data_IF_719897123722
#
_entry.id   IF_719897123722
#
_cell.length_a   1.000
_cell.length_b   1.000
_cell.length_c   1.000
_cell.angle_alpha   90.00
_cell.angle_beta   90.00
_cell.angle_gamma   90.00
#
_symmetry.space_group_name_H-M   'P 1'
#
loop_
_entity.id
_entity.type
_entity.pdbx_description
1 polymer ?
#
# COMPACT_ATOMS: atom_id res chain seq x y z
N UNK A 1 22.71 -20.23 -12.31
CA UNK A 1 21.11 -20.56 -12.49
C UNK A 1 19.75 -20.59 -11.59
N UNK A 2 20.77 -21.71 -10.79
CA UNK A 2 20.08 -22.00 -9.44
C UNK A 2 19.59 -21.06 -8.68
N UNK A 3 20.76 -19.80 -8.05
CA UNK A 3 20.33 -18.99 -7.13
C UNK A 3 19.04 -18.20 -7.40
N UNK A 4 18.47 -18.25 -8.20
CA UNK A 4 17.51 -17.29 -8.79
C UNK A 4 16.46 -18.11 -8.79
N UNK A 5 16.46 -19.29 -9.36
CA UNK A 5 15.08 -20.56 -8.37
C UNK A 5 15.15 -20.26 -7.34
N UNK A 6 16.31 -20.60 -6.21
CA UNK A 6 15.88 -20.66 -4.80
C UNK A 6 15.43 -18.89 -4.29
N UNK A 7 15.58 -18.06 -4.86
CA UNK A 7 15.00 -16.46 -4.67
C UNK A 7 13.65 -17.09 -4.49
N UNK A 8 13.01 -17.07 -5.98
CA UNK A 8 11.78 -16.57 -6.43
C UNK A 8 10.84 -17.86 -5.00
N UNK A 9 11.52 -18.94 -4.85
CA UNK A 9 10.73 -20.05 -4.04
C UNK A 9 10.54 -19.47 -3.04
N UNK A 10 11.57 -19.03 -2.22
CA UNK A 10 11.27 -18.59 -1.02
C UNK A 10 10.39 -17.22 -0.99
N UNK A 11 10.48 -16.45 -1.89
CA UNK A 11 9.62 -15.08 -1.89
C UNK A 11 8.26 -15.51 -2.08
N UNK A 12 7.95 -17.06 -2.63
CA UNK A 12 6.91 -17.27 -3.13
C UNK A 12 6.55 -17.96 -1.60
N UNK A 13 6.84 -18.46 -1.19
CA UNK A 13 6.58 -18.81 0.34
C UNK A 13 6.48 -17.88 1.81
N UNK A 14 7.54 -16.62 1.52
CA UNK A 14 7.08 -15.80 2.17
C UNK A 14 5.75 -14.94 1.99
N UNK A 15 5.61 -14.97 0.58
CA UNK A 15 3.83 -14.74 0.22
C UNK A 15 2.83 -15.28 0.73
N UNK A 16 3.04 -16.84 0.79
CA UNK A 16 2.39 -17.55 0.84
C UNK A 16 1.54 -17.52 2.93
N UNK A 17 2.53 -17.52 3.43
CA UNK A 17 2.80 -16.89 5.13
C UNK A 17 1.77 -15.72 5.19
N UNK A 18 2.26 -14.40 4.34
CA UNK A 18 1.71 -13.20 4.88
C UNK A 18 0.07 -12.96 4.50
N UNK A 19 -0.09 -13.99 3.47
CA UNK A 19 -1.72 -14.64 3.12
C UNK A 19 -2.49 -15.04 4.61
N UNK A 20 -1.96 -15.77 5.51
CA UNK A 20 -2.70 -16.17 6.31
C UNK A 20 -2.92 -15.39 7.55
N UNK A 21 -2.17 -14.42 7.83
CA UNK A 21 -2.17 -13.36 8.85
C UNK A 21 -3.75 -12.62 8.91
N UNK A 22 -4.69 -12.71 8.35
CA UNK A 22 -5.96 -12.34 8.07
C UNK A 22 -6.97 -13.86 8.68
N UNK A 23 -6.98 -14.49 9.95
CA UNK A 23 -7.95 -15.01 10.04
C UNK A 23 -8.89 -14.43 10.75
N UNK A 24 -10.10 -14.35 10.66
CA UNK A 24 -11.32 -13.89 11.63
C UNK A 24 -11.12 -14.22 13.19
N UNK A 25 -10.42 -12.77 13.44
CA UNK A 25 -10.13 -13.30 15.36
C UNK A 25 -11.24 -13.40 15.97
N UNK A 26 -11.71 -14.47 16.90
CA UNK A 26 -12.81 -14.43 17.85
C UNK A 26 -12.41 -13.33 18.90
N UNK A 27 -13.76 -12.33 19.36
CA UNK A 27 -13.73 -11.88 19.96
C UNK A 27 -12.54 -12.64 21.72
N UNK A 28 -12.89 -13.35 22.12
CA UNK A 28 -11.79 -14.34 23.46
C UNK A 28 -10.65 -13.93 22.53
N UNK A 29 -9.85 -14.14 21.00
CA UNK A 29 -8.67 -13.86 20.88
C UNK A 29 -8.69 -12.79 21.15
N UNK A 30 -9.33 -11.44 19.98
CA UNK A 30 -8.82 -9.85 20.46
C UNK A 30 -8.87 -9.58 21.60
N UNK A 31 -9.39 -10.00 22.85
CA UNK A 31 -9.16 -9.98 24.26
C UNK A 31 -7.86 -10.32 24.55
N UNK A 32 -7.82 -11.64 24.58
CA UNK A 32 -6.42 -12.36 24.90
C UNK A 32 -5.27 -11.96 24.60
N UNK A 33 -5.25 -11.28 23.01
CA UNK A 33 -4.02 -10.38 22.44
C UNK A 33 -3.92 -8.90 23.24
N UNK A 34 -5.03 -8.28 22.92
CA UNK A 34 -4.96 -7.19 23.90
C UNK A 34 -4.33 -6.90 25.07
N UNK A 35 -4.56 -8.25 26.31
CA UNK A 35 -4.20 -8.19 27.14
C UNK A 35 -3.03 -8.53 27.19
N UNK A 36 -2.17 -9.27 26.97
CA UNK A 36 -0.74 -9.80 26.30
C UNK A 36 0.07 -8.38 26.05
N UNK A 37 -0.01 -7.71 24.91
CA UNK A 37 0.09 -6.13 24.67
C UNK A 37 0.17 -5.60 25.70
N UNK A 38 -1.26 -5.76 26.24
CA UNK A 38 -0.88 -4.28 27.35
C UNK A 38 0.35 -4.63 28.88
N UNK A 39 0.31 -6.28 28.91
CA UNK A 39 1.32 -6.32 30.27
C UNK A 39 3.10 -5.95 29.50
N UNK A 40 2.96 -6.57 27.90
CA UNK A 40 4.36 -6.15 27.75
C UNK A 40 4.61 -4.62 27.35
N UNK A 41 3.61 -3.46 27.90
CA UNK A 41 3.76 -2.19 27.59
C UNK A 41 3.75 -1.88 26.66
N UNK A 42 2.95 -2.93 25.83
CA UNK A 42 2.84 -1.97 24.08
C UNK A 42 1.39 -1.24 23.88
N UNK A 43 1.12 -0.61 24.92
CA UNK A 43 -0.03 0.19 24.71
C UNK A 43 -0.64 0.61 23.19
N UNK A 44 0.14 0.78 22.27
CA UNK A 44 -0.20 1.74 21.00
C UNK A 44 -0.82 0.46 20.38
N UNK A 45 -0.05 -0.54 20.66
CA UNK A 45 -0.10 -1.95 19.13
C UNK A 45 -1.71 -2.48 19.82
N UNK A 46 -1.45 -2.59 21.31
CA UNK A 46 -3.04 -2.83 21.93
C UNK A 46 -4.34 -2.15 21.42
N UNK A 47 -3.76 -0.84 21.56
CA UNK A 47 -5.17 0.02 21.03
C UNK A 47 -5.66 -0.40 20.03
N UNK A 48 -4.34 -0.26 18.94
CA UNK A 48 -4.43 -0.59 17.43
C UNK A 48 -5.19 -1.56 17.07
N UNK A 49 -4.55 -2.60 17.81
CA UNK A 49 -5.52 -3.98 17.75
C UNK A 49 -6.43 -3.88 18.61
N UNK A 50 -7.26 -3.77 18.95
CA UNK A 50 -8.59 -3.75 19.70
C UNK A 50 -9.72 -2.78 19.03
N UNK A 51 -9.33 -1.96 18.07
CA UNK A 51 -9.58 -0.89 17.42
C UNK A 51 -9.58 -1.20 15.86
N UNK A 52 -9.65 -2.33 15.81
CA UNK A 52 -9.32 -3.00 14.29
C UNK A 52 -8.62 -2.08 13.03
N UNK A 53 -7.50 -1.10 13.93
CA UNK A 53 -6.85 0.09 13.31
C UNK A 53 -5.57 -0.96 12.67
N UNK A 54 -5.24 -2.54 12.79
CA UNK A 54 -4.33 -3.25 12.25
C UNK A 54 -5.16 -3.58 11.21
N UNK A 55 -4.50 -2.64 10.41
CA UNK A 55 -5.41 -2.76 9.04
C UNK A 55 -4.72 -1.64 7.64
N UNK A 56 -3.67 -1.39 7.94
CA UNK A 56 -3.06 -0.84 6.77
C UNK A 56 -2.75 -1.40 5.58
N UNK A 57 -3.15 -1.93 4.36
CA UNK A 57 -2.94 -2.48 3.49
C UNK A 57 -3.34 -1.92 1.98
N UNK A 58 -2.85 -2.15 0.75
CA UNK A 58 -2.95 -1.69 -0.37
C UNK A 58 -4.38 -1.99 -0.74
N UNK A 59 -5.56 -1.07 -0.90
CA UNK A 59 -6.77 -1.46 -1.24
C UNK A 59 -6.38 -1.38 -2.97
N UNK A 60 -6.82 -3.11 -3.42
CA UNK A 60 -7.14 -3.33 -5.02
C UNK A 60 -8.03 -2.11 -5.33
N UNK A 61 -7.37 -1.55 -6.83
CA UNK A 61 -8.76 -0.83 -7.41
C UNK A 61 -10.35 -1.78 -7.29
N UNK A 62 -10.19 -2.69 -7.77
CA UNK A 62 -11.49 -3.86 -7.68
C UNK A 62 -12.04 -4.19 -6.31
N UNK A 63 -11.54 -3.87 -5.07
CA UNK A 63 -12.05 -3.77 -3.99
C UNK A 63 -13.19 -2.78 -3.80
N UNK A 64 -14.15 -3.18 -3.72
CA UNK A 64 -16.11 -2.33 -3.00
C UNK A 64 -15.83 -1.41 -1.54
N UNK A 65 -15.81 -0.74 -1.82
CA UNK A 65 -15.57 0.19 -0.47
C UNK A 65 -17.39 0.09 0.43
N UNK A 66 -17.14 0.29 1.81
CA UNK A 66 -18.23 0.63 2.59
C UNK A 66 -19.56 1.18 1.65
N UNK A 67 -19.30 2.12 0.92
CA UNK A 67 -20.28 2.63 0.14
C UNK A 67 -21.08 2.69 -1.11
N UNK A 68 -20.63 1.37 -1.17
CA UNK A 68 -20.70 0.37 -2.77
C UNK A 68 -19.34 0.73 -3.72
N UNK A 69 -19.25 1.46 -3.79
CA UNK A 69 -17.90 1.93 -5.22
C UNK A 69 -16.69 1.17 -4.74
N UNK A 70 -16.29 0.84 -6.03
CA UNK A 70 -14.88 0.65 -6.25
C UNK A 70 -14.05 1.01 -5.58
N UNK A 71 -12.71 1.07 -5.44
CA UNK A 71 -11.47 2.23 -4.68
C UNK A 71 -10.94 2.90 -5.94
N UNK A 72 -11.42 2.59 -7.58
CA UNK A 72 -11.20 2.98 -8.48
C UNK A 72 -12.08 4.34 -8.66
N UNK A 73 -13.40 3.96 -8.49
CA UNK A 73 -14.31 4.90 -8.67
C UNK A 73 -14.10 6.02 -7.60
N UNK A 74 -14.02 5.40 -6.10
CA UNK A 74 -13.76 6.97 -5.15
C UNK A 74 -12.37 7.42 -5.21
N UNK A 75 -11.78 7.09 -6.07
CA UNK A 75 -10.52 7.80 -6.47
C UNK A 75 -10.73 8.69 -7.41
N UNK A 76 -11.57 8.46 -9.13
CA UNK A 76 -12.11 8.66 -9.88
C UNK A 76 -12.95 10.39 -9.07
N UNK A 77 -13.81 9.85 -8.23
CA UNK A 77 -14.86 11.20 -7.84
C UNK A 77 -13.65 12.12 -6.83
N UNK A 78 -12.71 11.55 -6.27
CA UNK A 78 -12.15 12.98 -5.73
C UNK A 78 -11.04 13.47 -6.60
N UNK A 79 -10.91 13.15 -7.79
CA UNK A 79 -10.02 13.91 -8.49
C UNK A 79 -11.14 14.64 -9.52
N UNK A 80 -10.46 16.22 -9.59
CA UNK A 80 -11.13 16.74 -10.82
C UNK A 80 -10.92 16.11 -12.37
N UNK A 81 -11.43 16.37 -13.25
CA UNK A 81 -11.21 15.98 -14.54
C UNK A 81 -9.85 16.55 -14.90
N UNK A 82 -9.09 15.78 -16.08
CA UNK A 82 -7.89 15.86 -15.99
C UNK A 82 -7.96 17.17 -16.94
N UNK A 83 -7.15 17.95 -16.55
CA UNK A 83 -7.13 19.63 -17.15
C UNK A 83 -6.23 19.78 -17.85
N UNK A 84 -5.93 20.11 -19.33
CA UNK A 84 -4.61 20.43 -20.16
C UNK A 84 -4.83 21.47 -19.71
N UNK A 85 -2.89 21.83 -19.29
CA UNK A 85 -2.66 23.26 -18.81
C UNK A 85 -2.53 23.88 -20.04
N UNK A 86 -3.06 25.34 -20.07
CA UNK A 86 -3.54 26.61 -21.12
C UNK A 86 -1.35 26.44 -21.49
N UNK A 87 -1.21 26.92 -22.75
CA UNK A 87 -0.05 27.53 -22.78
C UNK A 87 1.04 28.78 -22.37
N UNK A 88 -0.03 29.48 -22.14
CA UNK A 88 0.18 30.90 -21.47
C UNK A 88 0.32 30.23 -20.18
N UNK A 89 0.24 29.44 -18.65
CA UNK A 89 0.57 28.52 -17.84
C UNK A 89 2.00 28.37 -18.09
N UNK A 90 2.71 27.65 -18.93
CA UNK A 90 3.74 27.46 -19.14
C UNK A 90 4.77 28.15 -18.69
N UNK A 91 5.88 28.10 -17.75
CA UNK A 91 6.82 29.17 -17.33
C UNK A 91 7.97 29.34 -18.83
N UNK A 92 8.16 30.45 -19.08
CA UNK A 92 9.18 31.06 -20.33
C UNK A 92 10.59 30.58 -20.16
N UNK A 93 10.56 29.90 -20.42
CA UNK A 93 12.42 29.39 -20.22
C UNK A 93 13.35 29.76 -21.72
N UNK A 94 13.84 30.99 -21.09
CA UNK A 94 14.84 31.07 -22.42
C UNK A 94 15.75 29.83 -22.55
N UNK A 95 16.35 29.53 -21.59
CA UNK A 95 17.51 28.46 -21.63
C UNK A 95 16.75 27.15 -21.11
N UNK A 96 16.99 26.49 -22.06
CA UNK A 96 17.05 24.79 -21.88
C UNK A 96 18.42 24.86 -21.63
N UNK A 97 18.12 23.29 -20.31
CA UNK A 97 19.02 22.63 -20.14
C UNK A 97 19.96 21.91 -21.40
N UNK A 98 21.37 21.63 -21.42
CA UNK A 98 21.69 21.04 -22.11
C UNK A 98 21.18 19.74 -22.16
N UNK A 99 20.83 18.88 -23.37
CA UNK A 99 20.78 17.53 -23.65
C UNK A 99 21.52 16.69 -23.63
N UNK A 100 21.94 16.10 -22.48
CA UNK A 100 23.47 15.39 -22.83
C UNK A 100 22.97 14.19 -23.12
N UNK A 101 23.44 13.25 -24.06
CA UNK A 101 23.04 12.18 -25.24
C UNK A 101 24.03 11.43 -24.06
N UNK A 102 23.53 10.32 -22.96
CA UNK A 102 24.18 9.21 -22.45
C UNK A 102 24.11 8.26 -23.22
N UNK A 103 25.07 7.99 -23.69
CA UNK A 103 25.40 6.67 -24.36
C UNK A 103 25.66 5.32 -23.23
N UNK A 104 23.99 4.54 -23.04
CA UNK A 104 24.28 3.45 -22.61
C UNK A 104 24.70 2.28 -23.26
N UNK A 105 25.53 2.10 -22.92
CA UNK A 105 26.85 0.54 -23.42
C UNK A 105 25.99 -0.46 -22.48
N UNK A 106 25.79 -1.46 -23.24
CA UNK A 106 26.00 -2.81 -22.36
C UNK A 106 26.44 -3.57 -21.73
#
# INVERSE_FOLDING_TARGET
>A
QDKFGELVQEAERCNRRLRQSRQATDNEHKIRVFTRLVLAGRLRDATRWITDRDGGGVLLPETVTEQGKTVLEVLQEKHPPQLVPMPETFMDCEELPTLLDVDVTE
#
